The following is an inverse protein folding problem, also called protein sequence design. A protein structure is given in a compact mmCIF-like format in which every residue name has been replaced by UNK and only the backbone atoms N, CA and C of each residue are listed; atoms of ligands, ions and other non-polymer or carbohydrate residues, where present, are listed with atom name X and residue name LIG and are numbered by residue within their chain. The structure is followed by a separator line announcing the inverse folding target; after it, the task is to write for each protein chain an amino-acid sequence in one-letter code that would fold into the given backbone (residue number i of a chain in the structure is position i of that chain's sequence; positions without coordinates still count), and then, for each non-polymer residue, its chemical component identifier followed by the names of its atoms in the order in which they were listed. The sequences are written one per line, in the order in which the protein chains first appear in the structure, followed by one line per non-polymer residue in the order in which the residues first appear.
data_IF_493597040703
#
_entry.id   IF_493597040703
#
_cell.length_a   1.000
_cell.length_b   1.000
_cell.length_c   1.000
_cell.angle_alpha   90.00
_cell.angle_beta   90.00
_cell.angle_gamma   90.00
#
_symmetry.space_group_name_H-M   'P 1'
#
loop_
_entity.id
_entity.type
_entity.pdbx_description
1 polymer ?
#
# COMPACT_ATOMS: atom_id res chain seq x y z
N UNK A 1 -6.91 21.20 23.90
CA UNK A 1 -5.50 20.72 23.52
C UNK A 1 -5.67 19.58 22.73
N UNK A 2 -6.14 18.47 23.39
CA UNK A 2 -6.21 16.98 23.09
C UNK A 2 -7.20 16.65 21.81
N UNK A 3 -7.80 17.22 21.78
CA UNK A 3 -8.95 17.13 20.46
C UNK A 3 -8.14 17.38 19.39
N UNK A 4 -7.54 18.76 18.83
CA UNK A 4 -6.33 19.55 18.02
C UNK A 4 -5.11 18.61 17.78
N UNK A 5 -4.82 17.76 19.03
CA UNK A 5 -3.48 16.80 18.64
C UNK A 5 -3.99 15.70 17.95
N UNK A 6 -5.25 15.02 18.17
CA UNK A 6 -5.97 14.31 17.68
C UNK A 6 -6.35 14.16 15.91
N UNK A 7 -6.87 15.28 16.04
CA UNK A 7 -7.15 16.21 14.78
C UNK A 7 -6.46 16.07 13.59
N UNK A 8 -5.15 16.57 13.97
CA UNK A 8 -3.48 16.68 13.38
C UNK A 8 -3.01 14.91 12.90
N UNK A 9 -3.22 13.95 14.00
CA UNK A 9 -3.22 12.63 13.72
C UNK A 9 -4.02 12.14 12.86
N UNK A 10 -5.13 12.18 12.45
CA UNK A 10 -6.02 11.90 11.78
C UNK A 10 -5.62 12.61 10.21
N UNK A 11 -5.56 13.49 10.12
CA UNK A 11 -4.36 14.18 9.30
C UNK A 11 -3.45 13.81 8.21
N UNK A 12 -2.51 13.47 9.23
CA UNK A 12 -1.20 13.03 8.79
C UNK A 12 -1.56 11.48 8.43
N UNK A 13 -2.88 10.51 9.01
CA UNK A 13 -2.78 8.98 8.54
C UNK A 13 -3.51 9.32 7.50
N UNK A 14 -4.48 10.52 7.03
CA UNK A 14 -4.94 10.73 6.09
C UNK A 14 -3.69 10.90 4.54
N UNK A 15 -3.20 11.89 5.09
CA UNK A 15 -2.00 11.83 3.95
C UNK A 15 -1.34 10.73 3.42
N UNK A 16 -0.46 9.70 4.31
CA UNK A 16 0.04 8.48 4.15
C UNK A 16 -0.73 7.80 3.23
N UNK A 17 -1.77 7.80 3.77
CA UNK A 17 -3.14 7.10 2.94
C UNK A 17 -3.02 7.56 1.46
N UNK A 18 -2.92 8.69 1.49
CA UNK A 18 -3.47 8.76 -0.40
C UNK A 18 -1.78 9.08 -0.59
N UNK A 19 -0.68 9.13 0.19
CA UNK A 19 0.60 8.65 -0.49
C UNK A 19 0.61 7.51 -0.97
N UNK A 20 0.17 6.58 -0.42
CA UNK A 20 0.09 4.73 -0.56
C UNK A 20 -0.93 4.91 -1.74
N UNK A 21 -2.04 5.33 -1.86
CA UNK A 21 -2.73 5.26 -2.90
C UNK A 21 -2.03 5.57 -4.60
N UNK A 22 -1.19 7.02 -4.49
CA UNK A 22 -0.84 7.54 -5.23
C UNK A 22 0.14 6.65 -5.89
N UNK A 23 1.05 6.04 -5.09
CA UNK A 23 1.98 4.86 -5.36
C UNK A 23 1.37 3.96 -6.22
N UNK A 24 0.31 3.13 -5.25
CA UNK A 24 -0.29 2.57 -5.84
C UNK A 24 -1.06 1.96 -7.73
N UNK A 25 -1.63 3.72 -7.62
CA UNK A 25 -2.14 3.90 -9.11
C UNK A 25 -0.74 4.00 -9.74
N UNK A 26 0.16 4.66 -9.70
CA UNK A 26 1.44 4.83 -10.44
C UNK A 26 2.11 2.86 -10.55
N UNK A 27 1.98 1.98 -10.08
CA UNK A 27 2.55 0.87 -9.89
C UNK A 27 1.52 0.12 -11.16
N UNK A 28 0.51 0.56 -11.65
CA UNK A 28 -0.37 0.12 -13.10
C UNK A 28 0.49 0.17 -14.03
N UNK A 29 0.94 1.44 -14.52
CA UNK A 29 1.95 1.73 -15.45
C UNK A 29 3.20 1.21 -15.60
N UNK A 30 3.84 0.95 -14.56
CA UNK A 30 4.96 0.36 -14.09
C UNK A 30 4.84 -1.26 -14.32
N UNK A 31 3.68 -1.86 -14.09
CA UNK A 31 3.02 -3.40 -14.38
C UNK A 31 2.80 -3.67 -16.16
N UNK A 32 2.59 -2.57 -16.69
CA UNK A 32 2.48 -2.14 -18.35
C UNK A 32 3.83 -2.43 -18.28
N UNK A 33 4.48 -1.96 -18.57
CA UNK A 33 6.22 -2.54 -18.59
C UNK A 33 6.79 -3.87 -18.42
N UNK A 34 6.60 -4.23 -17.14
CA UNK A 34 6.76 -5.65 -16.55
C UNK A 34 6.17 -7.02 -17.61
N UNK A 35 4.79 -6.77 -17.93
CA UNK A 35 3.91 -7.37 -18.93
C UNK A 35 4.23 -8.17 -19.92
N UNK A 36 5.74 -6.75 -20.71
CA UNK A 36 6.12 -6.86 -22.16
C UNK A 36 7.28 -7.74 -21.97
N UNK A 37 8.00 -7.64 -21.11
CA UNK A 37 9.08 -8.53 -20.96
C UNK A 37 8.82 -9.56 -20.14
N UNK A 38 7.68 -10.44 -19.13
CA UNK A 38 7.24 -11.38 -19.15
C UNK A 38 6.53 -11.03 -17.98
N UNK A 39 6.13 -12.76 -18.10
CA UNK A 39 4.49 -13.38 -16.98
C UNK A 39 2.99 -13.08 -17.36
N UNK A 40 1.94 -14.24 -16.99
CA UNK A 40 1.03 -14.40 -16.88
C UNK A 40 0.80 -13.01 -15.72
N UNK A 41 -0.52 -12.09 -15.66
CA UNK A 41 -0.66 -11.47 -14.87
C UNK A 41 -1.32 -11.89 -13.33
N UNK A 42 -1.65 -12.98 -13.53
CA UNK A 42 -1.36 -13.65 -11.84
C UNK A 42 -0.55 -14.57 -11.18
N UNK A 43 0.36 -15.01 -12.60
CA UNK A 43 1.94 -14.48 -11.15
C UNK A 43 2.28 -13.40 -10.69
N UNK A 44 2.06 -12.64 -11.24
CA UNK A 44 2.23 -11.05 -10.52
C UNK A 44 1.40 -10.89 -9.45
N UNK A 45 0.34 -11.00 -9.17
CA UNK A 45 -0.72 -11.11 -8.54
C UNK A 45 -0.05 -11.71 -6.90
N UNK A 46 0.16 -13.41 -7.36
CA UNK A 46 0.91 -13.74 -6.24
C UNK A 46 1.95 -13.03 -5.74
N UNK A 47 2.66 -13.08 -6.24
CA UNK A 47 4.34 -12.32 -5.93
C UNK A 47 3.94 -11.07 -5.01
N UNK A 48 3.34 -9.94 -5.17
CA UNK A 48 2.30 -8.79 -5.00
C UNK A 48 2.11 -9.37 -3.59
N UNK A 49 1.07 -10.44 -3.55
CA UNK A 49 0.26 -10.97 -2.35
C UNK A 49 1.37 -11.55 -1.53
N UNK A 50 2.25 -12.26 -1.56
CA UNK A 50 2.91 -12.64 -1.32
C UNK A 50 4.10 -11.88 -0.36
N UNK A 51 4.54 -10.36 -1.04
CA UNK A 51 5.40 -9.81 -0.74
C UNK A 51 4.73 -8.84 0.31
N UNK A 52 3.53 -8.59 0.31
CA UNK A 52 2.57 -8.06 1.08
C UNK A 52 2.65 -8.51 2.53
N UNK A 53 2.43 -10.06 2.70
CA UNK A 53 2.23 -10.79 3.50
C UNK A 53 3.36 -10.90 4.23
N UNK A 54 5.18 -11.09 3.69
CA UNK A 54 6.47 -10.36 4.48
C UNK A 54 6.31 -9.08 5.00
N UNK A 55 5.55 -8.42 4.50
CA UNK A 55 6.23 -7.32 4.81
C UNK A 55 4.76 -6.97 6.31
N UNK A 56 3.92 -7.64 6.43
CA UNK A 56 2.60 -7.70 7.83
C UNK A 56 3.62 -8.34 8.26
N UNK A 57 4.45 -9.66 8.10
CA UNK A 57 5.16 -10.31 9.53
C UNK A 57 6.11 -9.34 9.35
N UNK A 58 6.81 -8.48 8.82
CA UNK A 58 7.76 -8.20 9.34
C UNK A 58 7.45 -6.65 10.52
N UNK A 59 6.28 -6.19 10.17
CA UNK A 59 5.67 -4.62 10.71
C UNK A 59 5.34 -5.03 12.18
N UNK A 60 4.70 -6.39 12.62
CA UNK A 60 4.04 -6.98 13.55
C UNK A 60 5.12 -7.54 14.42
N UNK A 61 6.47 -8.54 14.13
CA UNK A 61 7.37 -8.68 14.68
C UNK A 61 8.38 -7.98 15.11
N UNK A 62 8.85 -6.91 14.61
CA UNK A 62 9.68 -6.01 14.73
C UNK A 62 9.47 -5.46 16.34
N UNK A 63 9.90 -5.52 17.12
CA UNK A 63 9.97 -4.78 18.48
C UNK A 63 10.94 -3.64 18.08
N UNK A 64 11.48 -3.27 17.31
CA UNK A 64 12.12 -1.88 17.23
C UNK A 64 11.57 -0.75 16.45
N UNK A 65 10.47 -1.06 15.58
CA UNK A 65 9.52 -0.18 15.07
C UNK A 65 8.42 0.48 16.16
N UNK A 66 8.53 1.40 15.79
CA UNK A 66 7.61 2.43 17.17
C UNK A 66 6.31 2.84 16.77
N UNK A 67 5.32 2.24 17.74
CA UNK A 67 3.85 2.43 17.17
C UNK A 67 3.54 3.78 16.49
N UNK A 68 4.38 4.71 16.57
CA UNK A 68 3.80 5.72 15.38
C UNK A 68 4.38 5.53 14.29
N UNK A 69 5.38 4.27 13.65
CA UNK A 69 5.38 4.22 12.29
C UNK A 69 5.23 3.19 11.78
N UNK A 70 4.74 1.96 12.63
CA UNK A 70 3.89 0.97 12.50
C UNK A 70 2.50 1.38 11.87
N UNK A 71 1.86 2.44 12.49
CA UNK A 71 0.83 3.49 11.90
C UNK A 71 0.90 3.63 10.53
N UNK A 72 1.89 4.10 10.12
CA UNK A 72 2.23 5.35 9.27
C UNK A 72 2.20 3.85 8.02
N UNK A 73 2.99 2.79 7.97
CA UNK A 73 3.06 1.69 7.17
C UNK A 73 2.11 1.30 6.98
N UNK A 74 1.03 1.13 7.69
CA UNK A 74 -0.09 0.06 7.85
C UNK A 74 -1.35 1.29 6.84
N UNK A 75 -1.40 2.63 6.79
CA UNK A 75 -1.77 3.54 6.12
C UNK A 75 -1.62 3.65 4.80
N UNK A 76 -0.18 3.45 4.52
CA UNK A 76 0.62 3.44 3.30
C UNK A 76 0.19 2.13 2.31
N UNK A 77 0.42 1.09 3.44
CA UNK A 77 -0.04 -0.16 2.38
C UNK A 77 -1.42 -0.41 2.34
N UNK A 78 -2.61 -0.02 3.06
CA UNK A 78 -3.94 -0.14 2.66
C UNK A 78 -4.43 0.81 1.44
N UNK A 79 -3.27 2.31 1.76
CA UNK A 79 -3.89 2.93 0.34
C UNK A 79 -3.11 2.50 -0.50
N UNK A 80 -2.11 1.41 -0.89
CA UNK A 80 -0.89 0.81 -2.23
C UNK A 80 -2.47 -0.39 -2.44
N UNK A 81 -2.89 -0.87 -1.65
CA UNK A 81 -3.73 -1.94 -1.90
C UNK A 81 -4.89 -1.66 -2.57
N UNK A 82 -5.40 -0.62 -2.77
CA UNK A 82 -6.89 0.18 -2.99
C UNK A 82 -6.38 0.68 -4.61
N UNK A 83 -5.00 1.42 -4.71
CA UNK A 83 -4.74 1.69 -6.21
C UNK A 83 -4.53 0.57 -6.74
N UNK A 84 -3.93 -0.79 -6.11
CA UNK A 84 -3.87 -1.69 -6.98
C UNK A 84 -5.37 -2.21 -7.11
N UNK A 85 -6.06 -2.29 -6.72
CA UNK A 85 -7.60 -2.72 -6.53
C UNK A 85 -7.96 -1.92 -7.59
N UNK A 86 -8.50 -0.50 -7.53
CA UNK A 86 -8.47 0.15 -8.56
C UNK A 86 -8.34 -0.11 -9.58
N UNK A 87 -7.23 -0.42 -10.08
CA UNK A 87 -6.24 -0.36 -11.32
C UNK A 87 -6.85 -1.79 -11.86
N UNK A 88 -6.86 -2.45 -11.19
CA UNK A 88 -6.93 -4.29 -11.27
C UNK A 88 -8.98 -4.11 -12.33
N UNK A 89 -10.18 -3.55 -11.34
CA UNK A 89 -11.31 -2.99 -11.95
C UNK A 89 -11.56 -2.39 -13.27
N UNK A 90 -10.51 -1.34 -13.43
CA UNK A 90 -10.19 -0.75 -14.55
C UNK A 90 -9.79 -1.68 -15.67
N UNK A 91 -9.16 -2.14 -15.46
CA UNK A 91 -8.80 -3.24 -16.82
C UNK A 91 -9.87 -4.13 -17.27
N UNK A 92 -10.79 -4.38 -16.00
CA UNK A 92 -11.80 -5.95 -16.14
C UNK A 92 -12.95 -5.56 -16.66
N UNK A 93 -13.72 -3.77 -16.59
CA UNK A 93 -14.76 -3.38 -17.19
C UNK A 93 -14.53 -3.29 -18.50
#
# INVERSE_FOLDING_TARGET
MFLIKQKNYLFLTFCYFSFGFLIGNLFGTFLVFLRNQFLWDGIVLLIILILFEILNFLIANTRFISQFFKKILKSVQIGILLGFFIDAFKVGS
#
